data_IF_686584563068
#
_entry.id   IF_686584563068
#
_cell.length_a   1.000
_cell.length_b   1.000
_cell.length_c   1.000
_cell.angle_alpha   90.00
_cell.angle_beta   90.00
_cell.angle_gamma   90.00
#
_symmetry.space_group_name_H-M   'P 1'
#
loop_
_entity.id
_entity.type
_entity.pdbx_description
1 polymer ?
#
# COMPACT_ATOMS: atom_id res chain seq x y z
N UNK A 1 -28.59 20.87 -11.99
CA UNK A 1 -30.12 20.51 -12.56
C UNK A 1 -30.64 19.65 -12.22
N UNK A 2 -32.61 19.65 -11.59
CA UNK A 2 -32.79 18.28 -10.89
C UNK A 2 -33.25 17.80 -11.84
N UNK A 3 -32.50 16.56 -11.74
CA UNK A 3 -32.87 15.29 -12.54
C UNK A 3 -34.01 14.65 -12.24
N UNK A 4 -35.21 14.39 -12.48
CA UNK A 4 -36.35 14.04 -12.84
C UNK A 4 -36.10 12.55 -13.63
N UNK A 5 -35.66 10.96 -13.31
CA UNK A 5 -36.13 10.48 -14.75
C UNK A 5 -37.59 10.14 -14.99
N UNK A 6 -38.09 10.11 -16.58
CA UNK A 6 -39.41 10.33 -16.56
C UNK A 6 -40.07 8.31 -16.21
N UNK A 7 -39.74 7.62 -15.91
CA UNK A 7 -39.85 6.10 -15.36
C UNK A 7 -39.67 6.05 -13.86
N UNK A 8 -40.77 5.94 -12.86
CA UNK A 8 -40.77 5.91 -11.89
C UNK A 8 -40.19 4.77 -10.79
N UNK A 9 -40.46 3.65 -12.15
CA UNK A 9 -40.56 2.71 -11.55
C UNK A 9 -39.33 1.61 -11.39
N UNK A 10 -38.20 2.17 -12.51
CA UNK A 10 -36.88 2.12 -12.43
C UNK A 10 -36.15 2.30 -11.63
N UNK A 11 -37.03 3.59 -10.48
CA UNK A 11 -35.84 4.13 -9.76
C UNK A 11 -35.71 3.52 -8.98
N UNK A 12 -36.57 2.72 -8.32
CA UNK A 12 -36.19 1.86 -6.96
C UNK A 12 -35.25 0.55 -7.17
N UNK A 13 -35.18 0.23 -8.27
CA UNK A 13 -34.71 -0.85 -8.46
C UNK A 13 -32.99 -0.97 -8.62
N UNK A 14 -32.66 0.61 -9.27
CA UNK A 14 -31.42 0.64 -9.81
C UNK A 14 -30.05 1.25 -8.93
N UNK A 15 -30.55 2.87 -8.23
CA UNK A 15 -30.30 3.37 -7.61
C UNK A 15 -29.95 2.98 -6.13
N UNK A 16 -31.03 2.70 -5.60
CA UNK A 16 -31.13 2.16 -4.16
C UNK A 16 -30.53 0.84 -3.85
N UNK A 17 -30.88 0.28 -4.66
CA UNK A 17 -29.52 -1.18 -4.54
C UNK A 17 -28.20 -1.11 -4.90
N UNK A 18 -27.80 -0.47 -5.54
CA UNK A 18 -26.45 0.09 -6.41
C UNK A 18 -25.76 0.82 -5.03
N UNK A 19 -26.74 1.86 -4.32
CA UNK A 19 -25.58 2.58 -3.52
C UNK A 19 -25.66 2.26 -1.96
N UNK A 20 -26.49 1.09 -2.24
CA UNK A 20 -27.09 0.77 -0.37
C UNK A 20 -25.75 -1.04 -0.89
N UNK A 21 -25.43 -1.44 -2.08
CA UNK A 21 -24.48 -2.53 -2.26
C UNK A 21 -23.27 -1.84 -1.80
N UNK A 22 -22.70 -0.17 -2.45
CA UNK A 22 -21.66 0.03 -2.17
C UNK A 22 -21.41 0.69 -0.98
N UNK A 23 -22.40 0.82 -0.27
CA UNK A 23 -22.16 1.35 1.27
C UNK A 23 -21.76 0.03 2.19
N UNK A 24 -22.42 -1.06 1.90
CA UNK A 24 -22.29 -2.44 2.75
C UNK A 24 -20.86 -3.07 2.59
N UNK A 25 -19.99 -2.69 1.43
CA UNK A 25 -18.80 -3.11 0.73
C UNK A 25 -17.73 -2.12 1.69
N UNK A 26 -17.99 -0.47 1.15
CA UNK A 26 -17.29 0.35 2.09
C UNK A 26 -17.40 -0.22 3.74
N UNK A 27 -18.20 -0.56 4.31
CA UNK A 27 -18.48 -1.08 5.71
C UNK A 27 -17.26 -2.09 5.98
N UNK A 28 -17.56 -3.14 5.22
CA UNK A 28 -16.85 -4.67 5.09
C UNK A 28 -15.33 -3.81 5.09
N UNK A 29 -15.38 -3.10 3.79
CA UNK A 29 -13.63 -2.66 4.18
C UNK A 29 -12.96 -2.07 5.11
N UNK A 30 -14.50 -1.14 5.64
CA UNK A 30 -13.48 -0.14 6.66
C UNK A 30 -13.47 -0.79 7.87
N UNK A 31 -14.16 -1.94 8.13
CA UNK A 31 -14.42 -2.88 8.90
C UNK A 31 -13.33 -3.67 9.32
N UNK A 32 -12.41 -4.20 7.97
CA UNK A 32 -11.27 -4.71 8.01
C UNK A 32 -10.11 -4.22 8.22
N UNK A 33 -10.16 -2.61 7.74
CA UNK A 33 -9.25 -1.77 8.15
C UNK A 33 -8.91 -1.48 9.41
N UNK A 34 -10.37 -1.56 10.72
CA UNK A 34 -9.88 -1.23 11.48
C UNK A 34 -9.66 -2.53 12.39
N UNK A 35 -10.01 -3.49 12.27
CA UNK A 35 -9.62 -4.70 12.72
C UNK A 35 -8.09 -5.29 12.78
N UNK A 36 -7.65 -5.14 11.18
CA UNK A 36 -6.45 -5.33 11.05
C UNK A 36 -5.16 -4.20 11.72
N UNK A 37 -5.93 -2.92 12.02
CA UNK A 37 -5.31 -1.66 13.12
C UNK A 37 -5.16 -2.28 14.40
N UNK A 38 -6.34 -2.52 14.90
CA UNK A 38 -6.37 -3.17 16.22
C UNK A 38 -5.31 -4.58 16.74
N UNK A 39 -5.91 -5.39 15.96
CA UNK A 39 -4.78 -6.47 16.07
C UNK A 39 -3.73 -6.33 15.64
N UNK A 40 -2.51 -5.34 14.98
CA UNK A 40 -1.65 -4.67 15.04
C UNK A 40 -0.79 -4.07 15.93
N UNK A 41 -2.09 -2.96 16.89
CA UNK A 41 -1.37 -2.08 17.54
C UNK A 41 -0.39 -2.44 18.82
N UNK A 42 -1.03 -3.33 19.50
CA UNK A 42 0.26 -3.79 20.23
C UNK A 42 2.03 -3.90 19.94
N UNK A 43 1.85 -4.85 18.60
CA UNK A 43 3.25 -4.83 18.21
C UNK A 43 4.10 -3.55 17.45
N UNK A 44 2.85 -2.43 17.22
CA UNK A 44 3.17 -1.63 17.01
C UNK A 44 3.59 -0.30 17.69
N UNK A 45 2.99 -0.15 18.97
CA UNK A 45 3.99 -0.02 19.57
C UNK A 45 5.12 0.02 21.03
N UNK A 46 5.44 -1.64 20.60
CA UNK A 46 6.58 -2.27 20.90
C UNK A 46 7.87 -1.82 19.72
N UNK A 47 7.42 -1.98 18.69
CA UNK A 47 8.40 -1.69 17.24
C UNK A 47 8.31 -0.51 16.80
N UNK A 48 7.71 0.71 17.23
CA UNK A 48 7.57 1.84 16.01
C UNK A 48 7.79 3.02 17.25
N UNK A 49 6.69 2.78 18.60
CA UNK A 49 6.60 3.50 19.32
C UNK A 49 7.81 3.83 20.13
N UNK A 50 8.45 2.56 21.07
CA UNK A 50 9.77 2.58 21.44
C UNK A 50 10.90 2.84 20.59
N UNK A 51 10.85 2.99 19.76
CA UNK A 51 12.30 3.18 18.88
C UNK A 51 12.56 4.75 18.52
N UNK A 52 13.41 5.09 18.30
CA UNK A 52 14.29 6.23 17.47
C UNK A 52 13.19 7.08 16.32
N UNK A 53 12.60 7.85 16.19
CA UNK A 53 11.64 8.27 15.32
C UNK A 53 12.67 8.61 13.69
N UNK A 54 12.03 7.74 13.40
CA UNK A 54 12.89 8.15 11.60
C UNK A 54 12.12 8.04 10.54
N UNK A 55 12.38 8.47 9.39
CA UNK A 55 11.45 8.85 8.30
C UNK A 55 10.60 7.62 7.92
N UNK A 56 11.37 6.59 8.26
CA UNK A 56 10.39 5.46 7.67
C UNK A 56 9.43 4.81 8.71
N UNK A 57 9.21 5.66 9.83
CA UNK A 57 8.93 5.19 11.12
C UNK A 57 7.59 6.41 10.92
N UNK A 58 7.39 7.78 10.42
CA UNK A 58 6.81 8.77 10.05
C UNK A 58 5.62 8.09 8.60
N UNK A 59 6.33 7.64 7.88
CA UNK A 59 6.02 7.15 6.54
C UNK A 59 5.05 6.06 7.17
N UNK A 60 5.58 5.11 7.74
CA UNK A 60 4.54 4.28 8.65
C UNK A 60 3.71 4.59 9.09
N UNK A 61 3.19 5.62 10.46
CA UNK A 61 2.54 6.26 10.65
C UNK A 61 1.37 6.78 10.23
N UNK A 62 1.86 7.59 8.87
CA UNK A 62 1.23 8.16 7.96
C UNK A 62 0.45 7.39 7.18
N UNK A 63 0.83 5.82 6.53
CA UNK A 63 0.16 5.84 6.02
C UNK A 63 -1.13 4.44 7.07
N UNK A 64 -0.67 4.37 7.60
CA UNK A 64 -1.54 3.78 9.24
C UNK A 64 -2.89 5.06 8.95
N UNK A 65 -2.27 6.28 9.60
CA UNK A 65 -3.33 7.03 9.83
C UNK A 65 -4.44 7.24 9.19
N UNK A 66 -3.62 7.95 7.93
CA UNK A 66 -4.52 8.34 6.53
C UNK A 66 -5.44 7.00 6.13
N UNK A 67 -5.07 6.13 6.13
CA UNK A 67 -6.59 5.04 5.90
C UNK A 67 -7.14 5.14 6.94
N UNK A 68 -7.17 4.85 8.50
CA UNK A 68 -8.17 5.16 9.47
C UNK A 68 -8.67 6.02 9.07
N UNK A 69 -8.72 7.47 8.56
CA UNK A 69 -9.65 8.76 8.48
C UNK A 69 -9.95 8.72 6.82
N UNK A 70 -9.53 7.63 6.31
CA UNK A 70 -10.17 7.48 4.92
C UNK A 70 -11.51 6.16 5.48
N UNK A 71 -11.38 5.16 5.85
CA UNK A 71 -12.31 4.69 6.08
C UNK A 71 -13.08 4.92 7.18
N UNK A 72 -13.06 6.17 8.02
CA UNK A 72 -14.04 6.87 9.11
C UNK A 72 -14.85 8.02 8.08
N UNK A 73 -14.01 8.81 6.92
CA UNK A 73 -14.41 9.84 5.89
C UNK A 73 -15.19 8.76 4.90
N UNK A 74 -15.22 7.87 4.58
CA UNK A 74 -16.18 6.74 3.53
C UNK A 74 -17.46 6.38 4.36
N UNK A 75 -17.24 6.29 5.46
CA UNK A 75 -18.42 6.34 6.65
C UNK A 75 -19.45 7.56 6.73
N UNK A 76 -18.65 8.30 7.03
CA UNK A 76 -19.49 9.94 7.47
C UNK A 76 -20.13 10.36 6.78
N UNK A 77 -19.67 10.43 5.48
CA UNK A 77 -20.82 11.54 4.34
C UNK A 77 -19.75 11.37 2.72
N UNK A 78 -20.44 11.40 1.74
CA UNK A 78 -20.05 11.75 0.69
C UNK A 78 -19.49 13.26 0.69
N UNK A 79 -20.38 13.98 1.03
CA UNK A 79 -19.49 15.32 1.11
C UNK A 79 -18.02 15.73 0.94
N UNK A 80 -17.56 14.69 1.86
CA UNK A 80 -15.87 14.38 1.59
C UNK A 80 -15.10 14.16 0.92
N UNK A 81 -15.94 13.64 -0.56
CA UNK A 81 -15.72 12.67 -2.02
C UNK A 81 -14.20 13.58 -2.74
N UNK A 82 -13.66 14.92 -2.26
CA UNK A 82 -13.05 15.74 -2.49
C UNK A 82 -11.63 14.89 -1.78
N UNK A 83 -11.95 14.84 -0.35
CA UNK A 83 -10.50 14.30 0.53
C UNK A 83 -10.47 12.80 0.11
N UNK A 84 -11.43 12.21 -0.15
CA UNK A 84 -11.10 10.75 -0.41
C UNK A 84 -10.30 10.90 -1.82
N UNK A 85 -10.62 11.91 -2.83
CA UNK A 85 -9.64 11.58 -4.23
C UNK A 85 -7.97 11.74 -3.79
N UNK A 86 -8.10 12.94 -3.04
CA UNK A 86 -6.27 13.26 -2.54
C UNK A 86 -6.08 12.06 -1.46
N UNK A 87 -6.63 11.70 -0.99
CA UNK A 87 -6.13 10.25 -0.24
C UNK A 87 -5.37 9.20 -1.26
N UNK A 88 -6.27 8.90 -2.18
CA UNK A 88 -6.04 8.25 -3.62
C UNK A 88 -4.55 8.54 -4.39
N UNK A 89 -3.94 9.58 -3.81
CA UNK A 89 -2.67 10.38 -4.55
C UNK A 89 -1.91 10.18 -3.35
N UNK A 90 -2.49 10.68 -2.14
CA UNK A 90 -0.90 10.79 -1.30
C UNK A 90 -0.60 9.02 -0.80
N UNK A 91 -1.98 8.54 -0.37
CA UNK A 91 -1.14 7.06 0.30
C UNK A 91 -0.19 6.36 -1.13
N UNK A 92 -0.44 6.37 -2.67
CA UNK A 92 0.49 5.48 -3.62
C UNK A 92 1.82 6.48 -3.11
N UNK A 93 1.75 7.55 -3.34
CA UNK A 93 2.98 8.66 -3.15
C UNK A 93 4.07 8.03 -2.26
N UNK A 94 3.74 7.86 -1.08
CA UNK A 94 4.27 7.29 0.32
C UNK A 94 4.47 6.11 0.22
N UNK A 95 3.88 5.33 -0.46
CA UNK A 95 3.83 3.58 -0.96
C UNK A 95 5.26 3.55 -1.63
N UNK A 96 5.24 4.64 -2.91
CA UNK A 96 6.09 4.93 -3.99
C UNK A 96 7.61 5.45 -2.93
N UNK A 97 7.54 6.25 -1.96
CA UNK A 97 8.79 6.83 -1.33
C UNK A 97 9.65 5.68 -0.43
N UNK A 98 8.38 4.54 -0.02
CA UNK A 98 8.89 3.24 0.96
C UNK A 98 9.88 2.40 -0.07
N UNK A 99 9.24 2.19 -1.40
CA UNK A 99 9.36 1.40 -2.27
C UNK A 99 11.17 1.88 -3.29
N UNK A 100 10.97 3.00 -3.02
CA UNK A 100 12.50 3.80 -3.98
C UNK A 100 13.63 3.69 -2.60
N UNK A 101 13.29 4.08 -1.11
CA UNK A 101 14.15 3.88 -0.33
C UNK A 101 14.59 2.42 0.05
N UNK A 102 13.39 1.28 -0.06
CA UNK A 102 14.29 -0.17 -0.32
C UNK A 102 14.80 -0.59 -1.73
N UNK A 103 14.48 -0.34 -3.00
CA UNK A 103 15.30 -0.16 -3.88
C UNK A 103 16.57 0.65 -4.24
N UNK A 104 16.62 1.36 -3.63
CA UNK A 104 17.88 2.06 -2.78
C UNK A 104 19.19 1.13 -2.12
N UNK A 105 18.70 0.21 -0.65
CA UNK A 105 19.22 -0.23 0.18
C UNK A 105 19.56 -1.68 -0.84
N UNK A 106 18.59 -2.71 -1.59
CA UNK A 106 18.86 -3.31 -2.71
C UNK A 106 19.83 -3.15 -3.57
N UNK A 107 20.02 -1.75 -4.31
CA UNK A 107 21.32 -1.05 -5.11
C UNK A 107 22.05 -1.06 -4.49
N UNK A 108 22.50 -0.93 -3.24
CA UNK A 108 23.82 -0.91 -2.25
C UNK A 108 24.01 0.63 -1.65
N UNK A 109 22.87 1.42 -1.76
CA UNK A 109 23.24 3.13 -1.88
C UNK A 109 23.56 4.01 -3.32
N UNK A 110 23.49 2.76 -4.84
CA UNK A 110 23.94 3.58 -5.75
C UNK A 110 23.08 5.01 -6.19
N UNK A 111 23.76 5.76 -5.86
CA UNK A 111 22.97 7.50 -6.03
C UNK A 111 22.89 7.55 -7.61
N UNK A 112 23.43 7.07 -8.16
CA UNK A 112 22.89 6.97 -9.57
C UNK A 112 21.38 6.50 -10.08
N UNK A 113 21.16 5.31 -9.23
CA UNK A 113 19.51 4.62 -9.21
C UNK A 113 18.69 5.61 -8.39
N UNK A 114 19.19 5.97 -7.45
CA UNK A 114 18.24 7.09 -6.50
C UNK A 114 17.49 8.25 -7.73
N UNK A 115 18.30 8.90 -8.18
CA UNK A 115 18.47 10.23 -9.11
C UNK A 115 16.93 9.37 -9.60
N UNK A 116 17.44 8.18 -10.67
CA UNK A 116 16.45 8.04 -11.76
C UNK A 116 15.55 7.73 -11.06
N UNK A 117 14.88 7.09 -10.12
CA UNK A 117 13.48 6.68 -9.52
C UNK A 117 13.39 7.98 -8.96
N UNK A 118 13.44 9.13 -8.19
CA UNK A 118 13.33 9.93 -7.82
C UNK A 118 12.91 10.69 -9.02
N UNK A 119 13.88 10.93 -10.01
CA UNK A 119 12.84 11.66 -11.37
C UNK A 119 11.39 11.19 -11.63
N UNK A 120 11.55 10.12 -12.26
CA UNK A 120 10.34 9.43 -12.62
C UNK A 120 9.33 9.26 -11.43
N UNK A 121 10.04 9.12 -10.59
CA UNK A 121 8.51 9.01 -9.17
C UNK A 121 7.76 10.53 -9.22
N UNK A 122 8.44 12.19 -9.58
CA UNK A 122 8.00 12.81 -9.30
C UNK A 122 7.06 13.05 -10.69
N UNK A 123 7.79 12.81 -11.90
CA UNK A 123 7.09 12.70 -13.07
C UNK A 123 5.32 12.17 -13.15
N UNK A 124 5.55 11.13 -12.42
CA UNK A 124 4.29 10.36 -12.02
C UNK A 124 3.20 11.11 -11.34
N UNK A 125 3.52 11.31 -9.83
CA UNK A 125 3.54 11.73 -8.65
C UNK A 125 2.28 13.32 -9.28
N UNK A 126 3.32 13.77 -10.04
CA UNK A 126 3.24 15.69 -10.28
C UNK A 126 1.89 15.53 -11.46
N UNK A 127 1.80 14.48 -12.73
CA UNK A 127 0.79 13.72 -13.70
C UNK A 127 0.26 13.39 -13.19
N UNK A 128 0.02 12.34 -11.65
CA UNK A 128 -1.34 11.98 -11.11
C UNK A 128 -1.94 13.44 -10.30
N UNK A 129 -1.75 13.99 -9.53
CA UNK A 129 -1.98 15.41 -9.05
C UNK A 129 -2.79 15.94 -10.35
N UNK A 130 -2.39 16.65 -10.95
CA UNK A 130 -2.70 16.92 -12.53
C UNK A 130 -3.96 16.51 -12.93
N UNK A 131 -3.83 15.42 -12.88
CA UNK A 131 -5.37 14.78 -13.51
C UNK A 131 -6.16 14.07 -12.64
N UNK A 132 -6.14 14.41 -11.33
CA UNK A 132 -6.99 13.94 -10.15
C UNK A 132 -7.78 15.19 -10.00
N UNK A 133 -6.81 16.77 -9.82
CA UNK A 133 -7.25 17.93 -10.18
C UNK A 133 -8.44 18.14 -11.22
N UNK A 134 -8.38 17.73 -12.18
CA UNK A 134 -8.84 18.18 -14.15
C UNK A 134 -10.26 17.18 -13.56
N UNK A 135 -9.91 15.83 -12.64
CA UNK A 135 -11.56 14.99 -12.41
C UNK A 135 -12.19 15.41 -11.78
N UNK A 136 -11.66 16.44 -10.59
CA UNK A 136 -12.22 17.17 -9.49
C UNK A 136 -13.06 18.32 -10.36
N UNK A 137 -12.46 18.66 -11.72
CA UNK A 137 -13.18 20.20 -12.18
C UNK A 137 -14.66 19.54 -12.61
N UNK A 138 -14.38 18.46 -12.96
CA UNK A 138 -15.49 17.32 -13.66
C UNK A 138 -16.52 17.07 -12.94
N UNK A 139 -16.61 16.57 -12.04
CA UNK A 139 -17.33 16.97 -10.53
C UNK A 139 -18.65 17.30 -10.87
N UNK A 140 -19.96 17.59 -11.57
CA UNK A 140 -21.37 18.28 -10.95
C UNK A 140 -21.60 17.60 -9.94
N UNK A 141 -22.12 18.01 -9.19
CA UNK A 141 -22.72 17.85 -7.61
C UNK A 141 -24.56 18.29 -8.01
N UNK A 142 -25.32 17.35 -8.02
CA UNK A 142 -26.93 17.01 -8.59
C UNK A 142 -27.14 16.70 -7.31
N UNK A 143 -28.37 17.47 -7.17
CA UNK A 143 -29.21 16.97 -6.01
C UNK A 143 -30.52 16.24 -6.60
N UNK A 144 -30.30 14.81 -6.28
CA UNK A 144 -31.68 13.78 -6.91
C UNK A 144 -32.43 14.08 -6.12
N UNK A 145 -33.94 13.92 -6.31
CA UNK A 145 -34.94 13.84 -4.94
C UNK A 145 -35.68 12.46 -5.95
N UNK A 146 -35.31 11.38 -5.29
CA UNK A 146 -35.46 10.14 -5.20
C UNK A 146 -36.67 9.62 -4.34
N UNK A 147 -38.09 9.44 -4.46
CA UNK A 147 -39.43 9.53 -3.59
C UNK A 147 -39.57 10.08 -1.71
N UNK A 148 -38.71 11.84 -2.49
CA UNK A 148 -38.73 12.57 -1.61
C UNK A 148 -38.08 12.51 -0.57
N UNK A 149 -37.24 11.79 -0.96
CA UNK A 149 -35.79 12.39 -0.41
C UNK A 149 -34.82 12.62 -0.55
N UNK A 150 -33.96 13.62 -0.16
CA UNK A 150 -33.24 14.61 -1.05
C UNK A 150 -31.40 13.44 -1.64
N UNK A 151 -31.09 13.05 -2.22
CA UNK A 151 -29.99 11.96 -2.53
C UNK A 151 -28.75 13.08 -3.03
N UNK A 152 -27.79 13.28 -2.67
CA UNK A 152 -26.36 14.06 -3.51
C UNK A 152 -25.66 12.83 -4.28
N UNK A 153 -26.29 13.57 -5.41
CA UNK A 153 -25.68 12.00 -6.33
C UNK A 153 -24.60 12.82 -7.16
N UNK A 154 -23.14 12.04 -6.79
CA UNK A 154 -22.06 12.49 -7.55
C UNK A 154 -22.00 12.12 -8.41
N UNK A 155 -22.41 12.52 -10.00
CA UNK A 155 -22.48 12.72 -11.52
C UNK A 155 -21.31 13.00 -12.13
N UNK A 156 -20.44 12.20 -12.85
CA UNK A 156 -18.81 12.04 -13.04
C UNK A 156 -19.18 12.14 -14.62
N UNK A 157 -19.05 13.39 -15.34
CA UNK A 157 -19.89 14.25 -16.60
C UNK A 157 -18.69 13.97 -17.42
N UNK A 158 -19.26 13.54 -18.69
CA UNK A 158 -17.74 13.49 -19.90
C UNK A 158 -16.47 12.84 -19.44
N UNK A 159 -15.63 13.24 -19.60
CA UNK A 159 -14.37 12.76 -19.54
C UNK A 159 -13.60 11.70 -18.42
N UNK A 160 -14.49 11.96 -17.23
CA UNK A 160 -13.82 11.63 -16.01
C UNK A 160 -13.31 10.05 -16.09
N UNK A 161 -14.38 9.27 -16.18
CA UNK A 161 -13.84 8.15 -16.38
C UNK A 161 -12.48 7.41 -17.38
N UNK A 162 -12.37 8.64 -17.96
CA UNK A 162 -11.56 8.12 -18.78
C UNK A 162 -9.88 8.65 -18.36
N UNK A 163 -10.49 9.88 -17.51
CA UNK A 163 -9.32 10.44 -16.25
C UNK A 163 -8.75 9.30 -15.39
N UNK A 164 -9.93 9.30 -14.75
CA UNK A 164 -9.32 7.88 -14.00
C UNK A 164 -8.64 7.11 -14.27
N UNK A 165 -8.83 6.26 -15.73
CA UNK A 165 -8.37 4.95 -16.05
C UNK A 165 -7.06 5.81 -16.53
N UNK A 166 -6.46 7.01 -16.68
CA UNK A 166 -5.15 7.16 -17.51
C UNK A 166 -3.95 7.41 -15.78
N UNK A 167 -5.15 7.78 -14.64
CA UNK A 167 -4.05 7.95 -13.64
C UNK A 167 -3.78 6.30 -12.94
N UNK A 168 -5.15 5.53 -13.54
CA UNK A 168 -4.67 4.53 -12.78
C UNK A 168 -3.30 3.27 -14.36
N UNK A 169 -3.67 3.59 -15.36
CA UNK A 169 -2.14 3.44 -16.18
C UNK A 169 -0.54 3.81 -15.82
N UNK A 170 -1.01 4.98 -15.34
CA UNK A 170 0.48 6.00 -14.89
C UNK A 170 0.86 5.00 -13.04
N UNK A 171 -0.65 4.95 -12.33
CA UNK A 171 0.15 4.29 -11.11
C UNK A 171 1.20 2.96 -11.80
N UNK A 172 0.07 1.67 -12.29
CA UNK A 172 0.79 0.54 -13.10
C UNK A 172 1.71 0.35 -13.51
N UNK A 173 1.88 1.66 -14.41
CA UNK A 173 3.61 1.30 -15.03
C UNK A 173 4.24 1.80 -14.01
N UNK A 174 4.29 2.66 -13.22
CA UNK A 174 4.78 2.47 -12.09
C UNK A 174 5.48 1.84 -11.28
N UNK A 175 4.38 0.59 -10.72
CA UNK A 175 4.11 -0.48 -10.14
C UNK A 175 5.17 -1.58 -10.97
N UNK A 176 5.22 -1.89 -12.09
CA UNK A 176 5.82 -2.67 -13.43
C UNK A 176 7.07 -1.93 -13.35
N UNK A 177 7.67 -0.66 -13.32
CA UNK A 177 8.67 -0.41 -13.26
C UNK A 177 9.76 -0.67 -11.76
N UNK A 178 9.08 -0.24 -10.67
CA UNK A 178 9.76 -0.61 -9.70
C UNK A 178 9.42 -2.48 -9.55
N UNK A 179 8.77 -2.94 -9.97
CA UNK A 179 8.79 -4.86 -9.84
C UNK A 179 9.85 -5.52 -11.16
N UNK A 180 10.05 -4.78 -11.82
CA UNK A 180 11.33 -5.21 -12.78
C UNK A 180 12.70 -4.56 -12.51
N UNK A 181 12.52 -3.72 -11.78
CA UNK A 181 13.83 -3.61 -10.71
C UNK A 181 14.53 -4.46 -10.08
N UNK A 182 13.25 -4.34 -9.10
CA UNK A 182 13.56 -5.71 -7.68
C UNK A 182 13.98 -7.09 -8.19
N UNK A 183 12.98 -7.56 -9.41
CA UNK A 183 13.40 -8.83 -9.86
C UNK A 183 14.96 -8.63 -10.89
N UNK A 184 14.87 -7.79 -11.12
CA UNK A 184 16.83 -7.69 -12.08
C UNK A 184 17.40 -7.59 -10.78
N UNK A 185 17.86 -6.99 -9.35
CA UNK A 185 18.64 -7.29 -8.51
C UNK A 185 18.31 -8.51 -8.00
N UNK A 186 16.99 -9.14 -8.10
CA UNK A 186 16.85 -10.49 -7.13
C UNK A 186 17.63 -11.50 -8.08
N UNK A 187 17.64 -11.36 -9.56
CA UNK A 187 18.24 -12.51 -10.40
C UNK A 187 19.98 -12.45 -10.24
N UNK A 188 20.21 -10.97 -10.02
CA UNK A 188 21.62 -10.42 -10.39
C UNK A 188 22.40 -10.64 -8.63
N UNK A 189 22.04 -10.82 -7.56
CA UNK A 189 22.45 -11.37 -6.25
C UNK A 189 22.03 -12.51 -6.09
N UNK A 190 21.23 -13.34 -6.88
CA UNK A 190 20.99 -14.83 -6.59
C UNK A 190 22.35 -15.19 -7.35
N UNK A 191 22.46 -15.06 -8.83
CA UNK A 191 23.53 -15.02 -9.60
C UNK A 191 24.89 -14.93 -9.31
N UNK A 192 25.22 -14.03 -8.50
CA UNK A 192 26.28 -13.63 -7.56
C UNK A 192 26.43 -14.37 -6.30
N UNK A 193 25.58 -14.67 -5.51
CA UNK A 193 25.82 -15.82 -4.55
C UNK A 193 25.81 -17.02 -4.82
N UNK A 194 25.22 -17.43 -6.12
CA UNK A 194 25.43 -18.90 -6.43
C UNK A 194 27.21 -18.75 -7.19
N UNK A 195 27.58 -17.61 -7.12
CA UNK A 195 29.22 -17.53 -7.16
C UNK A 195 30.11 -17.87 -6.33
N UNK A 196 29.54 -17.12 -4.92
CA UNK A 196 30.50 -17.11 -3.59
C UNK A 196 29.81 -17.80 -2.73
N UNK A 197 29.82 -18.84 -2.32
CA UNK A 197 29.02 -19.88 -1.25
C UNK A 197 29.51 -19.57 0.22
N UNK A 198 29.67 -18.33 0.30
CA UNK A 198 30.27 -17.84 1.74
C UNK A 198 29.27 -16.74 1.90
N UNK A 199 28.09 -16.05 1.50
CA UNK A 199 27.46 -15.35 1.81
C UNK A 199 26.06 -15.16 2.86
N UNK A 200 26.16 -16.02 3.65
CA UNK A 200 25.24 -17.22 4.25
C UNK A 200 24.22 -15.67 5.22
N UNK A 201 24.75 -14.76 6.16
CA UNK A 201 23.95 -13.59 6.80
C UNK A 201 23.50 -12.32 5.25
N UNK A 202 23.82 -12.17 4.68
CA UNK A 202 23.70 -11.06 3.97
C UNK A 202 22.60 -11.43 2.73
N UNK A 203 22.01 -13.23 2.65
CA UNK A 203 21.54 -13.53 1.44
C UNK A 203 20.16 -13.68 2.36
N UNK A 204 20.02 -13.63 3.79
CA UNK A 204 18.74 -14.00 4.78
C UNK A 204 18.23 -12.46 4.63
N UNK A 205 18.65 -11.59 4.47
CA UNK A 205 18.05 -9.95 5.02
C UNK A 205 17.40 -10.08 3.38
N UNK A 206 17.88 -10.16 2.66
CA UNK A 206 17.66 -9.83 1.12
C UNK A 206 16.67 -10.86 0.66
N UNK A 207 16.37 -12.11 1.43
CA UNK A 207 15.39 -13.17 0.99
C UNK A 207 14.39 -13.02 1.85
N UNK A 208 14.18 -12.40 2.95
CA UNK A 208 12.94 -11.61 3.55
C UNK A 208 12.11 -10.49 2.63
N UNK A 209 12.92 -9.31 2.81
CA UNK A 209 13.11 -8.39 2.17
C UNK A 209 12.24 -9.03 0.50
N UNK A 210 12.82 -10.02 -0.19
CA UNK A 210 12.13 -10.26 -1.35
C UNK A 210 10.85 -10.64 -1.16
N UNK A 211 10.76 -12.26 -0.48
CA UNK A 211 9.51 -12.60 0.02
C UNK A 211 8.31 -11.35 -0.04
N UNK A 212 8.39 -10.04 1.00
CA UNK A 212 7.68 -9.41 1.02
C UNK A 212 7.21 -8.09 -0.10
N UNK A 213 8.36 -8.16 -1.01
CA UNK A 213 7.99 -7.75 -2.62
C UNK A 213 6.99 -8.54 -3.08
N UNK A 214 7.46 -9.82 -3.15
CA UNK A 214 6.92 -10.39 -4.13
C UNK A 214 5.08 -10.86 -3.75
N UNK A 215 4.82 -10.78 -2.65
CA UNK A 215 4.11 -10.55 -1.65
C UNK A 215 2.69 -9.14 -2.29
N UNK A 216 3.84 -8.21 -2.09
CA UNK A 216 2.93 -7.07 -2.71
C UNK A 216 2.85 -6.84 -3.83
N UNK A 217 3.51 -7.78 -4.96
CA UNK A 217 3.08 -7.39 -6.24
C UNK A 217 2.21 -8.46 -7.07
N UNK A 218 2.52 -9.45 -5.92
CA UNK A 218 1.75 -10.71 -6.50
C UNK A 218 0.06 -9.97 -6.30
N UNK A 219 -0.31 -9.89 -4.78
CA UNK A 219 -1.21 -8.63 -4.43
C UNK A 219 -2.03 -7.68 -5.98
N UNK A 220 -1.05 -6.78 -5.76
CA UNK A 220 -0.87 -5.70 -6.71
C UNK A 220 -1.45 -6.35 -8.09
N UNK A 221 -0.48 -7.46 -8.80
CA UNK A 221 -1.51 -7.42 -10.00
C UNK A 221 -3.17 -8.24 -10.00
N UNK A 222 -3.22 -9.07 -8.49
CA UNK A 222 -4.51 -9.44 -8.68
C UNK A 222 -5.79 -8.53 -8.75
N UNK A 223 -5.37 -7.41 -7.98
CA UNK A 223 -6.33 -6.17 -7.92
C UNK A 223 -6.20 -5.62 -9.37
N UNK A 224 -4.99 -4.83 -10.13
CA UNK A 224 -5.39 -4.34 -11.01
C UNK A 224 -5.33 -4.90 -12.16
N UNK A 225 -5.12 -6.41 -12.25
CA UNK A 225 -5.44 -7.23 -13.48
C UNK A 225 -6.62 -7.25 -14.19
N UNK A 226 -7.33 -7.66 -13.41
CA UNK A 226 -9.00 -7.33 -13.34
C UNK A 226 -9.30 -5.37 -14.15
N UNK A 227 -8.71 -4.97 -13.74
CA UNK A 227 -9.04 -3.13 -14.11
C UNK A 227 -8.55 -2.80 -15.35
N UNK A 228 -7.69 -3.66 -15.99
CA UNK A 228 -6.81 -4.13 -17.60
C UNK A 228 -7.91 -4.45 -18.46
N UNK A 229 -8.97 -5.09 -17.86
CA UNK A 229 -9.75 -6.04 -18.41
C UNK A 229 -10.86 -4.94 -19.36
N UNK A 230 -11.25 -3.99 -18.64
CA UNK A 230 -11.81 -2.56 -18.92
C UNK A 230 -11.87 -2.06 -20.72
N UNK A 231 -10.08 -2.05 -20.41
CA UNK A 231 -9.94 -1.59 -21.67
C UNK A 231 -9.82 -2.23 -23.11
N UNK A 232 -10.46 -3.73 -22.85
CA UNK A 232 -11.18 -4.57 -23.68
C UNK A 232 -12.59 -3.59 -24.38
N UNK A 233 -13.09 -3.52 -25.16
CA UNK A 233 -13.88 -3.02 -26.15
C UNK A 233 -15.05 -4.56 -26.09
N UNK A 234 -14.93 -5.90 -26.11
CA UNK A 234 -15.67 -6.69 -26.16
C UNK A 234 -15.85 -7.45 -24.72
N UNK A 235 -15.09 -6.59 -23.24
CA UNK A 235 -15.53 -6.73 -21.94
C UNK A 235 -16.29 -5.56 -21.73
N UNK A 236 -16.79 -4.58 -22.20
CA UNK A 236 -16.97 -3.45 -21.92
C UNK A 236 -18.20 -3.68 -22.49
N UNK A 237 -18.69 -4.41 -23.29
CA UNK A 237 -20.19 -4.23 -23.91
C UNK A 237 -20.61 -5.54 -23.04
N UNK A 238 -20.38 -6.02 -22.77
CA UNK A 238 -20.51 -7.08 -21.72
C UNK A 238 -20.78 -6.59 -20.06
N UNK A 239 -19.74 -5.84 -19.67
CA UNK A 239 -20.07 -5.31 -18.25
C UNK A 239 -20.65 -3.70 -18.45
N UNK A 240 -21.09 -3.32 -19.38
CA UNK A 240 -21.24 -2.07 -19.51
C UNK A 240 -23.20 -1.83 -19.51
N UNK A 241 -23.64 -3.36 -19.71
CA UNK A 241 -25.32 -3.66 -19.45
C UNK A 241 -24.97 -3.85 -17.95
N UNK A 242 -25.40 -2.26 -17.67
CA UNK A 242 -25.63 -1.86 -16.20
C UNK A 242 -24.24 -1.99 -14.95
N UNK A 243 -23.98 -1.02 -14.31
CA UNK A 243 -23.40 -1.64 -13.10
C UNK A 243 -23.98 -2.75 -12.38
N UNK A 244 -22.59 -3.26 -12.33
CA UNK A 244 -22.57 -4.55 -10.94
C UNK A 244 -21.63 -3.87 -9.75
N UNK A 245 -22.45 -3.61 -8.97
CA UNK A 245 -22.07 -2.86 -7.94
C UNK A 245 -21.31 -3.94 -6.73
N UNK A 246 -21.23 -5.06 -6.88
CA UNK A 246 -20.66 -5.99 -6.79
C UNK A 246 -19.31 -5.96 -7.11
N UNK A 247 -18.73 -6.05 -8.63
CA UNK A 247 -17.79 -6.15 -8.86
C UNK A 247 -16.58 -5.13 -8.33
N UNK A 248 -17.14 -3.61 -8.76
CA UNK A 248 -16.79 -2.44 -8.27
C UNK A 248 -16.25 -2.67 -6.34
N UNK A 249 -17.47 -2.82 -5.85
CA UNK A 249 -17.29 -3.58 -4.52
C UNK A 249 -16.15 -4.17 -3.93
N UNK A 250 -16.12 -5.15 -4.30
CA UNK A 250 -15.01 -6.32 -4.20
C UNK A 250 -13.89 -5.88 -4.23
N UNK A 251 -13.35 -5.36 -5.74
CA UNK A 251 -12.30 -3.94 -6.47
C UNK A 251 -11.85 -3.26 -4.88
N UNK A 252 -13.01 -2.63 -4.61
CA UNK A 252 -13.02 -1.75 -3.63
C UNK A 252 -12.51 -1.89 -2.11
N UNK A 253 -12.79 -3.20 -1.81
CA UNK A 253 -12.05 -4.24 -0.77
C UNK A 253 -10.44 -4.09 -0.63
N UNK A 254 -10.39 -4.92 -2.33
CA UNK A 254 -8.97 -5.50 -2.75
C UNK A 254 -7.80 -4.28 -2.50
N UNK A 255 -8.84 -3.27 -3.30
CA UNK A 255 -7.76 -1.87 -2.97
C UNK A 255 -7.66 -1.03 -1.53
N UNK A 256 -8.44 -1.20 -0.80
CA UNK A 256 -8.41 -0.51 0.96
C UNK A 256 -7.49 -1.77 1.73
N UNK A 257 -7.25 -2.81 1.29
CA UNK A 257 -6.76 -4.07 2.17
C UNK A 257 -5.18 -3.56 1.45
N UNK A 258 -5.13 -3.52 0.10
CA UNK A 258 -3.78 -3.82 -0.55
C UNK A 258 -3.22 -2.27 0.67
N UNK A 259 -3.98 -1.40 0.10
CA UNK A 259 -3.23 0.11 0.73
C UNK A 259 -3.03 0.07 2.05
N UNK A 260 -3.94 -0.55 3.18
CA UNK A 260 -3.36 -0.68 4.45
C UNK A 260 -2.91 -1.82 4.90
N UNK A 261 -2.95 -2.53 4.45
CA UNK A 261 -2.47 -3.81 4.71
C UNK A 261 -0.97 -4.28 4.31
N UNK A 262 -0.76 -4.54 2.96
CA UNK A 262 0.53 -4.92 2.41
C UNK A 262 1.53 -3.33 2.65
N UNK A 263 1.27 -2.41 2.85
CA UNK A 263 2.23 -1.03 2.39
C UNK A 263 2.72 -0.90 3.90
N UNK A 264 2.06 -0.94 5.30
CA UNK A 264 2.76 -1.09 6.22
C UNK A 264 3.31 -2.67 6.81
N UNK A 265 3.24 -3.61 6.21
CA UNK A 265 3.74 -4.93 6.39
C UNK A 265 4.76 -4.81 5.76
N UNK A 266 5.15 -4.26 4.72
CA UNK A 266 6.78 -4.01 3.99
C UNK A 266 7.84 -3.59 5.20
N UNK A 267 6.97 -2.64 5.61
CA UNK A 267 8.26 -2.02 6.76
C UNK A 267 8.23 -3.02 8.31
N UNK A 268 6.87 -3.33 8.81
CA UNK A 268 6.99 -4.06 9.64
C UNK A 268 8.07 -5.73 9.68
N UNK A 269 8.43 -6.18 8.29
CA UNK A 269 8.90 -7.26 8.45
C UNK A 269 10.10 -7.29 8.05
N UNK A 270 10.94 -6.16 7.49
CA UNK A 270 12.15 -5.61 8.02
C UNK A 270 12.50 -5.29 9.38
N UNK A 271 11.76 -4.75 10.40
CA UNK A 271 11.64 -4.22 11.59
C UNK A 271 11.83 -5.16 12.64
N UNK A 272 11.12 -6.26 12.04
CA UNK A 272 10.91 -7.40 12.91
C UNK A 272 12.10 -8.73 12.67
N UNK A 273 12.45 -8.64 11.55
CA UNK A 273 13.98 -9.12 11.10
C UNK A 273 14.76 -8.86 11.75
N UNK A 274 14.96 -7.35 11.95
CA UNK A 274 15.78 -6.60 12.37
C UNK A 274 16.05 -6.74 13.87
N UNK A 275 14.99 -6.91 14.68
CA UNK A 275 14.52 -6.54 16.02
C UNK A 275 15.60 -8.26 16.54
N UNK A 276 14.85 -9.22 15.63
CA UNK A 276 15.25 -10.53 15.84
C UNK A 276 16.35 -10.75 15.73
N UNK A 277 17.48 -10.17 14.68
CA UNK A 277 18.69 -10.57 14.87
C UNK A 277 19.62 -9.69 15.78
N UNK A 278 19.22 -8.72 16.64
CA UNK A 278 19.77 -7.87 17.72
C UNK A 278 19.38 -8.87 18.90
N UNK A 279 18.16 -9.35 19.08
CA UNK A 279 18.05 -10.55 20.04
C UNK A 279 19.23 -11.28 20.35
N UNK A 280 19.15 -12.07 18.75
CA UNK A 280 20.22 -12.83 18.33
C UNK A 280 21.62 -12.64 19.12
N UNK A 281 21.91 -11.75 18.34
CA UNK A 281 23.24 -11.54 18.05
C UNK A 281 23.41 -10.76 20.16
N UNK A 282 22.47 -10.46 20.85
CA UNK A 282 22.97 -10.12 22.50
C UNK A 282 22.70 -11.31 23.08
N UNK A 283 21.65 -12.12 22.89
CA UNK A 283 22.19 -13.66 23.32
C UNK A 283 23.45 -14.87 22.71
N UNK A 284 23.35 -14.75 22.00
CA UNK A 284 25.15 -14.96 21.67
C UNK A 284 26.18 -14.10 22.26
N UNK A 285 25.92 -13.06 22.13
CA UNK A 285 27.30 -12.21 22.85
C UNK A 285 26.82 -12.76 24.60
N UNK A 286 25.86 -12.87 25.53
CA UNK A 286 25.87 -12.69 26.47
C UNK A 286 26.27 -14.77 26.79
N UNK A 287 26.62 -16.00 25.97
CA UNK A 287 26.30 -17.00 26.08
C UNK A 287 28.20 -17.10 25.94
N UNK A 288 28.92 -15.93 25.14
CA UNK A 288 30.25 -15.88 24.84
C UNK A 288 31.30 -15.06 26.50
N UNK A 289 30.22 -14.69 26.91
CA UNK A 289 30.56 -13.75 27.88
C UNK A 289 31.27 -14.65 29.53
N UNK A 290 30.89 -15.84 29.46
CA UNK A 290 30.99 -16.82 30.98
C UNK A 290 32.23 -17.50 30.06
N UNK A 291 33.88 -16.62 30.70
CA UNK A 291 34.78 -16.94 30.24
C UNK A 291 34.99 -17.30 31.66
N UNK A 292 35.44 -18.72 32.19
CA UNK A 292 35.56 -19.22 33.79
C UNK A 292 37.34 -18.49 33.59
N UNK A 293 37.26 -17.66 34.79
CA UNK A 293 38.19 -17.40 35.28
C UNK A 293 39.57 -17.97 35.76
N UNK A 294 39.91 -18.97 35.33
CA UNK A 294 41.03 -20.00 35.73
C UNK A 294 41.79 -19.01 36.81
N UNK A 295 41.01 -19.83 38.29
CA UNK A 295 42.55 -18.97 39.39
C UNK A 295 43.76 -19.69 39.21
N UNK A 296 44.86 -19.18 38.10
CA UNK A 296 46.14 -19.67 38.40
C UNK A 296 46.24 -19.32 40.12
N UNK A 297 46.57 -20.35 40.57
CA UNK A 297 47.02 -20.89 41.93
C UNK A 297 48.44 -20.52 42.26
N UNK A 298 49.41 -18.95 42.13
CA UNK A 298 50.46 -18.70 42.37
C UNK A 298 51.27 -19.69 43.16
N UNK A 299 52.00 -21.13 42.89
CA UNK A 299 52.99 -21.82 43.60
C UNK A 299 54.21 -20.43 44.64
N UNK A 300 54.19 -20.19 45.51
CA UNK A 300 54.96 -19.22 46.04
C UNK A 300 56.71 -20.77 46.27
N UNK A 301 57.02 -20.59 45.61
CA UNK A 301 58.57 -20.88 46.12
C UNK A 301 59.10 -20.53 46.79
N UNK A 302 59.29 -20.55 48.11
CA UNK A 302 60.82 -20.37 49.12
C UNK A 302 61.73 -21.01 49.59
N UNK A 303 63.15 -20.82 48.64
CA UNK A 303 63.74 -20.98 48.79
C UNK A 303 64.58 -19.97 50.35
N UNK A 304 65.03 -20.84 51.36
CA UNK A 304 65.62 -20.99 52.49
C UNK A 304 65.86 -21.77 53.24
#
# INVERSE_FOLDING_TARGET
MTLVPNDPNLWHVININANRTSSYFVVVASTGVVYDSALKFTQEVDLVWRQRWSLMTVLYLGLRYIMIVYAVISILSYIMYFALCWIVVIVPAMLGVIMIARLYAMYQGSRKMLIFLVIIFLIVNVSGAVIIGMMLRHISVEEAILSGMYQCTIMLEGDGALLCTMYLMLITIWEILVLCLAGWVSVRHFRELRRHSAGGMIGDCFTVLMKSHIVYFASFVAVSGPSFGYLSPMVSTALYSLENPIYLGVLQIFVLMQLSVLGPRLILDVREYHAKLVDNSDATSGMTSIVFQERVHLTTSSSV
#
